data_IF_749952186665
#
_entry.id   IF_749952186665
#
_cell.length_a   1.000
_cell.length_b   1.000
_cell.length_c   1.000
_cell.angle_alpha   90.00
_cell.angle_beta   90.00
_cell.angle_gamma   90.00
#
_symmetry.space_group_name_H-M   'P 1'
#
loop_
_entity.id
_entity.type
_entity.pdbx_description
1 polymer ?
2 non-polymer ?
3 non-polymer ?
4 water ?
#
# COMPACT_ATOMS: atom_id res chain seq x y z
N UNK A 10 6.66 -25.60 -3.89
CA UNK A 10 5.32 -26.05 -3.50
C UNK A 10 4.27 -25.47 -4.45
N UNK A 11 4.14 -26.17 -5.55
CA UNK A 11 3.15 -25.92 -6.60
C UNK A 11 1.98 -26.90 -6.36
N UNK A 12 0.79 -26.35 -6.41
CA UNK A 12 -0.44 -27.15 -6.25
C UNK A 12 -0.71 -27.74 -7.64
N UNK A 13 -1.34 -28.88 -7.67
CA UNK A 13 -1.71 -29.53 -8.94
C UNK A 13 -2.71 -28.64 -9.67
N UNK A 14 -2.53 -28.51 -10.96
CA UNK A 14 -3.36 -27.69 -11.83
C UNK A 14 -4.80 -28.21 -11.86
N UNK A 15 -5.75 -27.32 -11.63
CA UNK A 15 -7.19 -27.68 -11.71
C UNK A 15 -7.45 -28.05 -13.17
N UNK A 16 -8.54 -28.78 -13.39
CA UNK A 16 -8.85 -29.27 -14.72
C UNK A 16 -9.24 -28.20 -15.71
N UNK A 17 -9.78 -27.08 -15.30
CA UNK A 17 -10.22 -26.02 -16.24
C UNK A 17 -9.10 -25.15 -16.72
N UNK A 18 -7.90 -25.36 -16.20
CA UNK A 18 -6.75 -24.45 -16.55
C UNK A 18 -5.90 -24.99 -17.67
N UNK A 19 -5.89 -24.30 -18.78
CA UNK A 19 -5.07 -24.70 -19.96
C UNK A 19 -3.60 -24.48 -19.61
N UNK A 20 -2.81 -25.52 -19.87
CA UNK A 20 -1.39 -25.52 -19.51
C UNK A 20 -0.58 -24.42 -20.14
N UNK A 21 -1.04 -23.86 -21.24
CA UNK A 21 -0.35 -22.77 -21.91
C UNK A 21 -0.48 -21.48 -21.07
N UNK A 22 -1.50 -21.46 -20.24
CA UNK A 22 -1.71 -20.30 -19.33
C UNK A 22 -0.95 -20.39 -18.04
N UNK A 23 -0.24 -21.43 -17.74
CA UNK A 23 0.50 -21.55 -16.48
C UNK A 23 1.76 -20.67 -16.50
N UNK A 24 1.93 -19.93 -15.39
CA UNK A 24 3.18 -19.14 -15.19
C UNK A 24 3.34 -19.14 -13.67
N UNK A 25 4.34 -19.83 -13.14
CA UNK A 25 4.48 -20.03 -11.71
C UNK A 25 5.19 -18.88 -10.97
N UNK A 26 4.45 -17.84 -10.77
CA UNK A 26 4.79 -16.62 -10.08
C UNK A 26 4.34 -16.78 -8.60
N UNK A 27 5.26 -16.47 -7.72
CA UNK A 27 5.13 -16.47 -6.29
C UNK A 27 5.18 -15.02 -5.79
N UNK A 28 4.00 -14.50 -5.55
CA UNK A 28 3.78 -13.13 -5.10
C UNK A 28 4.58 -12.83 -3.82
N UNK A 29 4.88 -13.82 -3.06
CA UNK A 29 5.59 -13.70 -1.80
C UNK A 29 7.10 -13.88 -1.90
N UNK A 30 7.53 -14.52 -2.96
CA UNK A 30 8.94 -14.67 -3.26
C UNK A 30 9.21 -14.79 -4.75
N UNK A 31 9.05 -13.66 -5.43
CA UNK A 31 9.27 -13.60 -6.87
C UNK A 31 10.76 -13.78 -7.15
N UNK A 32 11.02 -14.41 -8.32
CA UNK A 32 12.36 -14.75 -8.72
C UNK A 32 13.36 -13.63 -8.77
N UNK A 33 13.00 -12.54 -9.41
CA UNK A 33 14.02 -11.47 -9.67
C UNK A 33 14.20 -10.47 -8.55
N UNK A 34 13.89 -10.83 -7.32
CA UNK A 34 13.83 -9.86 -6.22
C UNK A 34 15.02 -8.98 -6.08
N UNK A 35 16.19 -9.52 -6.33
CA UNK A 35 17.47 -8.78 -6.25
C UNK A 35 17.43 -7.50 -7.06
N UNK A 36 16.88 -7.56 -8.26
CA UNK A 36 16.73 -6.43 -9.17
C UNK A 36 15.83 -5.32 -8.64
N UNK A 37 14.97 -5.66 -7.69
CA UNK A 37 13.96 -4.71 -7.15
C UNK A 37 12.58 -5.39 -7.28
N UNK A 38 11.71 -4.99 -6.43
CA UNK A 38 10.33 -5.59 -6.35
C UNK A 38 9.52 -5.23 -7.56
N UNK A 39 9.42 -3.98 -8.02
CA UNK A 39 8.70 -3.63 -9.21
C UNK A 39 9.27 -4.42 -10.42
N UNK A 40 10.60 -4.45 -10.54
CA UNK A 40 11.28 -5.22 -11.61
C UNK A 40 10.96 -6.69 -11.53
N UNK A 41 10.87 -7.28 -10.35
CA UNK A 41 10.53 -8.66 -10.12
C UNK A 41 9.13 -9.01 -10.59
N UNK A 42 8.15 -8.19 -10.33
CA UNK A 42 6.77 -8.33 -10.81
C UNK A 42 6.61 -8.07 -12.31
N UNK A 43 7.38 -7.14 -12.85
CA UNK A 43 7.30 -6.69 -14.23
C UNK A 43 7.61 -7.78 -15.25
N UNK A 44 8.16 -8.90 -14.80
CA UNK A 44 8.44 -10.07 -15.60
C UNK A 44 7.11 -10.61 -16.19
N UNK A 45 6.06 -10.40 -15.42
CA UNK A 45 4.71 -10.82 -15.81
C UNK A 45 4.27 -10.10 -17.09
N UNK A 46 4.96 -8.98 -17.37
CA UNK A 46 4.52 -8.21 -18.55
C UNK A 46 5.33 -8.41 -19.80
N UNK A 47 6.28 -9.31 -19.73
CA UNK A 47 7.15 -9.64 -20.87
C UNK A 47 6.27 -10.29 -21.96
N UNK A 48 6.77 -10.20 -23.18
CA UNK A 48 6.09 -10.71 -24.38
C UNK A 48 5.72 -12.18 -24.30
N UNK A 49 6.49 -12.97 -23.58
CA UNK A 49 6.28 -14.41 -23.43
C UNK A 49 5.11 -14.75 -22.50
N UNK A 50 4.60 -13.75 -21.78
CA UNK A 50 3.50 -14.03 -20.81
C UNK A 50 2.17 -13.60 -21.34
N UNK A 51 1.20 -14.48 -21.37
CA UNK A 51 -0.18 -14.15 -21.70
C UNK A 51 -0.69 -13.12 -20.68
N UNK A 52 -1.72 -12.40 -21.07
CA UNK A 52 -2.32 -11.30 -20.32
C UNK A 52 -2.92 -11.76 -18.99
N UNK A 53 -3.44 -12.97 -19.04
CA UNK A 53 -4.05 -13.65 -17.91
C UNK A 53 -3.41 -15.02 -17.75
N UNK A 54 -2.79 -15.22 -16.62
CA UNK A 54 -2.07 -16.43 -16.30
C UNK A 54 -2.56 -17.07 -15.00
N UNK A 55 -2.12 -18.30 -14.81
CA UNK A 55 -2.39 -19.11 -13.65
C UNK A 55 -1.05 -19.51 -13.04
N UNK A 56 -1.01 -19.25 -11.71
CA UNK A 56 0.20 -19.68 -10.98
C UNK A 56 -0.23 -20.82 -10.09
N UNK A 57 0.68 -21.75 -9.90
CA UNK A 57 0.45 -22.92 -9.06
C UNK A 57 0.90 -22.70 -7.63
N UNK A 58 1.54 -21.55 -7.41
CA UNK A 58 2.06 -21.19 -6.09
C UNK A 58 0.90 -20.61 -5.28
N UNK A 59 1.11 -20.71 -3.98
CA UNK A 59 0.22 -20.07 -3.00
C UNK A 59 -1.18 -20.63 -3.19
N UNK A 60 -1.18 -21.90 -3.57
CA UNK A 60 -2.41 -22.69 -3.67
C UNK A 60 -3.08 -22.69 -5.03
N UNK A 61 -2.61 -21.84 -5.92
CA UNK A 61 -3.15 -21.69 -7.26
C UNK A 61 -4.14 -20.58 -7.36
N UNK A 62 -3.90 -19.70 -8.31
CA UNK A 62 -4.81 -18.52 -8.54
C UNK A 62 -4.47 -17.91 -9.88
N UNK A 63 -5.34 -17.05 -10.41
CA UNK A 63 -5.08 -16.32 -11.64
C UNK A 63 -4.36 -14.99 -11.34
N UNK A 64 -3.68 -14.43 -12.31
CA UNK A 64 -3.09 -13.07 -12.18
C UNK A 64 -3.46 -12.30 -13.44
N UNK A 65 -4.01 -11.14 -13.36
CA UNK A 65 -4.21 -10.30 -14.57
C UNK A 65 -2.91 -9.48 -14.73
N UNK A 66 -2.25 -9.51 -15.89
CA UNK A 66 -0.96 -8.76 -16.05
C UNK A 66 -1.00 -7.41 -16.69
N UNK A 67 -2.10 -6.93 -17.16
CA UNK A 67 -2.26 -5.70 -17.90
C UNK A 67 -3.25 -4.74 -17.28
N UNK A 68 -2.90 -3.47 -17.48
CA UNK A 68 -3.68 -2.35 -16.96
C UNK A 68 -5.14 -2.49 -17.32
N UNK A 69 -5.34 -2.97 -18.55
CA UNK A 69 -6.70 -3.03 -19.14
C UNK A 69 -7.56 -4.01 -18.40
N UNK A 70 -7.07 -5.19 -18.13
CA UNK A 70 -7.77 -6.26 -17.45
C UNK A 70 -7.95 -5.89 -15.97
N UNK A 71 -6.91 -5.32 -15.43
CA UNK A 71 -6.93 -4.93 -13.97
C UNK A 71 -8.05 -3.95 -13.75
N UNK A 72 -8.13 -2.89 -14.56
CA UNK A 72 -9.18 -1.91 -14.46
C UNK A 72 -10.55 -2.52 -14.63
N UNK A 73 -10.67 -3.38 -15.66
CA UNK A 73 -11.99 -4.03 -15.90
C UNK A 73 -12.47 -4.89 -14.77
N UNK A 74 -11.59 -5.70 -14.25
CA UNK A 74 -11.92 -6.64 -13.15
C UNK A 74 -12.32 -5.80 -11.94
N UNK A 75 -11.64 -4.70 -11.72
CA UNK A 75 -11.98 -3.82 -10.59
C UNK A 75 -13.31 -3.15 -10.66
N UNK A 76 -13.74 -2.78 -11.85
CA UNK A 76 -15.01 -2.15 -12.10
C UNK A 76 -16.18 -3.12 -11.97
N UNK A 77 -16.02 -4.34 -12.33
CA UNK A 77 -16.93 -5.47 -12.37
C UNK A 77 -17.29 -6.19 -11.12
N UNK A 78 -17.64 -5.60 -10.01
CA UNK A 78 -17.84 -6.26 -8.74
C UNK A 78 -18.89 -7.36 -8.77
N UNK A 79 -19.73 -7.30 -9.78
CA UNK A 79 -20.77 -8.37 -9.94
C UNK A 79 -20.04 -9.72 -10.10
N UNK A 80 -18.96 -9.75 -10.88
CA UNK A 80 -18.21 -10.97 -11.11
C UNK A 80 -17.04 -11.17 -10.17
N UNK A 81 -16.30 -10.09 -10.01
CA UNK A 81 -15.06 -10.16 -9.15
C UNK A 81 -15.40 -9.58 -7.78
N UNK A 82 -15.59 -10.45 -6.82
CA UNK A 82 -16.02 -10.01 -5.46
C UNK A 82 -14.88 -9.78 -4.52
N UNK A 83 -15.05 -8.72 -3.68
CA UNK A 83 -14.12 -8.34 -2.65
C UNK A 83 -14.13 -9.28 -1.47
N UNK A 84 -15.12 -10.16 -1.45
CA UNK A 84 -15.32 -11.04 -0.30
C UNK A 84 -14.07 -11.73 0.18
N UNK A 85 -13.22 -12.13 -0.73
CA UNK A 85 -11.96 -12.89 -0.41
C UNK A 85 -10.86 -12.29 -1.31
N UNK A 86 -10.27 -11.20 -0.83
CA UNK A 86 -9.36 -10.37 -1.62
C UNK A 86 -7.90 -10.62 -1.48
N UNK A 87 -7.53 -11.51 -0.58
CA UNK A 87 -6.13 -11.84 -0.25
C UNK A 87 -5.92 -13.31 -0.66
N UNK A 88 -4.72 -13.51 -1.14
CA UNK A 88 -4.16 -14.82 -1.46
C UNK A 88 -3.11 -15.03 -0.38
N UNK A 89 -3.00 -16.21 0.17
CA UNK A 89 -3.72 -17.43 -0.21
C UNK A 89 -5.13 -17.43 0.32
N UNK A 90 -5.93 -18.36 -0.14
CA UNK A 90 -7.34 -18.46 0.23
C UNK A 90 -7.60 -18.35 1.72
N UNK A 91 -6.93 -19.08 2.57
CA UNK A 91 -7.08 -19.02 4.03
C UNK A 91 -7.01 -17.58 4.58
N UNK A 92 -6.12 -16.80 4.02
CA UNK A 92 -5.95 -15.38 4.38
C UNK A 92 -7.16 -14.61 3.86
N UNK A 93 -7.48 -14.84 2.57
CA UNK A 93 -8.63 -14.16 1.96
C UNK A 93 -9.92 -14.52 2.72
N UNK A 94 -9.94 -15.75 3.23
CA UNK A 94 -11.15 -16.21 3.94
C UNK A 94 -11.27 -15.58 5.32
N UNK A 95 -10.13 -15.34 5.95
CA UNK A 95 -10.11 -14.80 7.31
C UNK A 95 -10.28 -13.28 7.30
N UNK A 96 -10.00 -12.71 6.15
CA UNK A 96 -10.05 -11.27 5.90
C UNK A 96 -11.53 -10.84 5.99
N UNK A 97 -11.75 -9.94 6.93
CA UNK A 97 -13.13 -9.45 7.16
C UNK A 97 -13.19 -7.96 7.46
N UNK A 98 -12.19 -7.23 7.00
CA UNK A 98 -12.13 -5.78 7.14
C UNK A 98 -13.21 -5.09 6.29
N UNK A 99 -13.63 -3.95 6.82
CA UNK A 99 -14.64 -3.11 6.21
C UNK A 99 -13.97 -1.75 5.89
N UNK A 100 -14.22 -1.18 4.74
CA UNK A 100 -15.15 -1.62 3.71
C UNK A 100 -14.63 -2.58 2.65
N UNK A 101 -13.39 -3.01 2.76
CA UNK A 101 -12.68 -3.79 1.78
C UNK A 101 -13.18 -5.16 1.48
N UNK A 102 -13.77 -5.86 2.45
CA UNK A 102 -14.29 -7.21 2.17
C UNK A 102 -15.72 -7.15 1.72
N UNK A 103 -16.26 -6.01 1.38
CA UNK A 103 -17.65 -5.86 0.93
C UNK A 103 -17.76 -5.31 -0.49
N UNK A 104 -18.87 -5.64 -1.12
CA UNK A 104 -19.23 -5.15 -2.45
C UNK A 104 -20.32 -4.10 -2.32
N UNK A 105 -20.50 -3.31 -3.36
CA UNK A 105 -21.62 -2.35 -3.44
C UNK A 105 -22.87 -3.25 -3.61
N UNK A 106 -24.00 -2.83 -3.06
CA UNK A 106 -24.24 -1.50 -2.50
C UNK A 106 -23.96 -1.37 -1.02
N UNK A 107 -23.66 -2.45 -0.37
CA UNK A 107 -23.43 -2.52 1.08
C UNK A 107 -22.23 -1.70 1.49
N UNK A 108 -21.21 -1.78 0.68
CA UNK A 108 -19.91 -1.09 0.91
C UNK A 108 -20.07 0.38 1.24
N UNK A 109 -20.82 1.08 0.40
CA UNK A 109 -21.11 2.48 0.30
C UNK A 109 -21.29 3.24 1.61
N UNK A 110 -22.11 2.71 2.48
CA UNK A 110 -22.42 3.30 3.77
C UNK A 110 -21.21 3.29 4.67
N UNK A 111 -20.49 2.16 4.63
CA UNK A 111 -19.26 2.01 5.42
C UNK A 111 -18.18 2.94 4.89
N UNK A 112 -18.10 3.05 3.56
CA UNK A 112 -17.13 3.96 2.92
C UNK A 112 -17.33 5.40 3.32
N UNK A 113 -18.58 5.84 3.33
CA UNK A 113 -18.99 7.19 3.70
C UNK A 113 -18.51 7.52 5.11
N UNK A 114 -18.52 6.54 6.01
CA UNK A 114 -18.03 6.72 7.37
C UNK A 114 -16.51 6.83 7.48
N UNK A 115 -15.83 5.86 6.85
CA UNK A 115 -14.33 5.82 6.90
C UNK A 115 -13.81 7.12 6.31
N UNK A 116 -14.59 7.63 5.38
CA UNK A 116 -14.35 8.88 4.69
C UNK A 116 -14.38 10.07 5.65
N UNK A 117 -15.32 10.05 6.58
CA UNK A 117 -15.36 11.10 7.62
C UNK A 117 -14.02 11.18 8.36
N UNK A 118 -13.40 10.07 8.65
CA UNK A 118 -12.16 9.99 9.40
C UNK A 118 -10.84 10.24 8.70
N UNK A 119 -10.65 9.80 7.46
CA UNK A 119 -9.44 9.92 6.66
C UNK A 119 -9.50 10.89 5.52
N UNK A 120 -10.68 11.31 5.14
CA UNK A 120 -11.02 12.14 4.02
C UNK A 120 -10.29 13.45 3.90
N UNK A 121 -10.60 14.17 2.82
CA UNK A 121 -10.06 15.49 2.52
C UNK A 121 -10.02 16.44 3.72
N UNK A 122 -11.18 16.72 4.28
CA UNK A 122 -11.33 17.64 5.42
C UNK A 122 -10.47 17.34 6.61
N UNK A 123 -10.12 16.09 6.83
CA UNK A 123 -9.20 15.69 7.90
C UNK A 123 -7.77 16.09 7.58
N UNK A 124 -7.42 15.92 6.30
CA UNK A 124 -6.10 16.30 5.85
C UNK A 124 -5.86 17.79 6.12
N UNK A 125 -6.82 18.59 5.71
CA UNK A 125 -6.80 20.04 5.80
C UNK A 125 -6.62 20.47 7.26
N UNK A 126 -7.13 19.69 8.16
CA UNK A 126 -7.07 19.86 9.60
C UNK A 126 -5.72 19.46 10.17
N UNK A 127 -5.10 18.41 9.62
CA UNK A 127 -3.86 17.89 10.11
C UNK A 127 -2.59 18.46 9.44
N UNK A 128 -2.77 19.32 8.48
CA UNK A 128 -1.76 19.80 7.62
C UNK A 128 -0.56 20.39 8.33
N UNK A 129 -0.84 21.24 9.32
CA UNK A 129 0.15 21.86 10.14
C UNK A 129 0.92 20.85 10.98
N UNK A 130 0.34 19.80 11.49
CA UNK A 130 1.12 18.83 12.27
C UNK A 130 2.05 18.02 11.36
N UNK A 131 1.46 17.68 10.18
CA UNK A 131 2.26 16.82 9.24
C UNK A 131 3.59 17.58 8.96
N UNK A 132 3.44 18.83 8.64
CA UNK A 132 4.57 19.74 8.29
C UNK A 132 5.50 19.89 9.46
N UNK A 133 4.92 20.04 10.67
CA UNK A 133 5.66 20.16 11.90
C UNK A 133 6.46 18.90 12.20
N UNK A 134 5.88 17.73 12.13
CA UNK A 134 6.60 16.50 12.42
C UNK A 134 7.72 16.23 11.39
N UNK A 135 7.43 16.55 10.15
CA UNK A 135 8.36 16.23 9.05
C UNK A 135 9.65 17.03 9.26
N UNK A 136 9.45 18.31 9.51
CA UNK A 136 10.53 19.27 9.77
C UNK A 136 11.32 18.88 11.02
N UNK A 137 10.62 18.53 12.08
CA UNK A 137 11.25 18.12 13.33
C UNK A 137 12.11 16.88 13.19
N UNK A 138 11.61 15.87 12.51
CA UNK A 138 12.31 14.60 12.27
C UNK A 138 13.56 14.79 11.41
N UNK A 139 13.46 15.64 10.40
CA UNK A 139 14.56 15.88 9.47
C UNK A 139 15.68 16.66 10.12
N UNK A 140 15.23 17.69 10.85
CA UNK A 140 16.20 18.58 11.53
C UNK A 140 17.01 17.78 12.50
N UNK A 141 16.35 16.92 13.20
CA UNK A 141 16.97 16.02 14.20
C UNK A 141 17.97 15.10 13.55
N UNK A 142 17.69 14.65 12.30
CA UNK A 142 18.60 13.80 11.57
C UNK A 142 19.80 14.48 10.91
N UNK A 143 19.52 15.62 10.33
CA UNK A 143 20.44 16.39 9.54
C UNK A 143 21.90 16.42 9.92
N UNK A 144 22.20 16.75 11.16
CA UNK A 144 23.59 16.92 11.61
C UNK A 144 24.35 15.63 11.77
N UNK A 145 23.67 14.51 11.76
CA UNK A 145 24.26 13.18 11.98
C UNK A 145 24.99 12.62 10.77
N UNK A 146 24.60 13.05 9.60
CA UNK A 146 25.16 12.62 8.34
C UNK A 146 24.96 11.16 8.02
N UNK A 147 23.94 10.56 8.66
CA UNK A 147 23.66 9.14 8.46
C UNK A 147 22.44 8.69 9.21
N UNK A 148 21.66 7.90 8.48
CA UNK A 148 20.49 7.23 9.17
C UNK A 148 20.28 5.84 8.58
N UNK A 149 19.24 5.21 8.99
CA UNK A 149 18.50 4.08 8.63
C UNK A 149 17.12 4.57 8.16
N UNK A 150 16.96 5.27 7.10
CA UNK A 150 15.74 5.93 6.69
C UNK A 150 14.46 5.15 7.03
N UNK A 151 14.50 3.85 6.89
CA UNK A 151 13.28 3.07 7.18
C UNK A 151 12.96 3.20 8.66
N UNK A 152 13.93 2.96 9.52
CA UNK A 152 13.67 3.09 10.97
C UNK A 152 13.63 4.50 11.49
N UNK A 153 14.46 5.37 10.97
CA UNK A 153 14.57 6.77 11.34
C UNK A 153 13.52 7.73 10.85
N UNK A 154 12.93 7.48 9.67
CA UNK A 154 11.95 8.47 9.16
C UNK A 154 10.67 7.84 8.65
N UNK A 155 10.87 6.92 7.68
CA UNK A 155 9.78 6.24 6.99
C UNK A 155 8.71 5.72 7.91
N UNK A 156 9.08 5.13 9.02
CA UNK A 156 8.29 4.55 10.05
C UNK A 156 7.66 5.51 11.03
N UNK A 157 8.44 6.28 11.77
CA UNK A 157 7.89 7.28 12.70
C UNK A 157 7.05 8.35 12.05
N UNK A 158 7.47 8.91 10.93
CA UNK A 158 6.68 10.03 10.31
C UNK A 158 5.22 9.72 10.14
N UNK A 159 4.90 8.76 9.31
CA UNK A 159 3.50 8.40 9.01
C UNK A 159 2.84 7.82 10.20
N UNK A 160 3.52 7.00 10.96
CA UNK A 160 2.97 6.25 12.08
C UNK A 160 2.54 7.17 13.21
N UNK A 161 3.45 8.04 13.59
CA UNK A 161 3.11 9.02 14.63
C UNK A 161 1.94 9.86 14.19
N UNK A 162 1.82 10.19 12.90
CA UNK A 162 0.65 11.01 12.47
C UNK A 162 -0.63 10.16 12.64
N UNK A 163 -0.45 8.86 12.42
CA UNK A 163 -1.61 7.97 12.48
C UNK A 163 -2.00 7.84 13.96
N UNK A 164 -1.01 7.62 14.79
CA UNK A 164 -1.25 7.43 16.24
C UNK A 164 -1.98 8.65 16.74
N UNK A 165 -1.66 9.83 16.27
CA UNK A 165 -2.28 11.10 16.59
C UNK A 165 -3.74 11.14 16.18
N UNK A 166 -4.02 10.70 14.97
CA UNK A 166 -5.35 10.69 14.36
C UNK A 166 -6.26 9.74 15.13
N UNK A 167 -5.72 8.59 15.48
CA UNK A 167 -6.38 7.50 16.13
C UNK A 167 -6.47 7.61 17.64
N UNK A 168 -5.72 8.47 18.22
CA UNK A 168 -5.61 8.68 19.66
C UNK A 168 -5.03 7.44 20.33
N UNK A 169 -4.04 6.81 19.75
CA UNK A 169 -3.41 5.59 20.29
C UNK A 169 -1.97 5.92 20.73
N UNK A 170 -1.53 5.18 21.76
CA UNK A 170 -0.22 5.41 22.37
C UNK A 170 0.91 4.96 21.46
N UNK A 171 1.93 5.81 21.42
CA UNK A 171 3.12 5.54 20.62
C UNK A 171 3.81 4.29 21.11
N UNK A 172 3.56 3.97 22.37
CA UNK A 172 4.11 2.79 23.03
C UNK A 172 3.73 1.52 22.28
N UNK A 173 2.52 1.50 21.76
CA UNK A 173 1.94 0.33 21.11
C UNK A 173 2.49 0.03 19.73
N UNK A 174 3.20 0.97 19.14
CA UNK A 174 3.69 0.86 17.78
C UNK A 174 4.29 -0.47 17.40
N UNK A 175 5.32 -0.86 18.12
CA UNK A 175 6.11 -2.06 17.79
C UNK A 175 5.24 -3.29 17.65
N UNK A 176 4.29 -3.43 18.55
CA UNK A 176 3.38 -4.57 18.64
C UNK A 176 2.46 -4.54 17.43
N UNK A 177 1.85 -3.38 17.23
CA UNK A 177 0.93 -3.19 16.10
C UNK A 177 1.59 -3.35 14.75
N UNK A 178 2.80 -2.81 14.65
CA UNK A 178 3.58 -2.82 13.42
C UNK A 178 3.87 -4.24 12.99
N UNK A 179 4.24 -5.05 13.95
CA UNK A 179 4.57 -6.46 13.70
C UNK A 179 3.36 -7.22 13.15
N UNK A 180 2.23 -7.05 13.83
CA UNK A 180 1.03 -7.79 13.44
C UNK A 180 0.61 -7.37 12.04
N UNK A 181 0.78 -6.07 11.76
CA UNK A 181 0.45 -5.52 10.45
C UNK A 181 1.34 -6.12 9.36
N UNK A 182 2.61 -6.23 9.63
CA UNK A 182 3.60 -6.81 8.74
C UNK A 182 3.31 -8.27 8.40
N UNK A 183 2.83 -8.98 9.40
CA UNK A 183 2.48 -10.39 9.24
C UNK A 183 1.33 -10.51 8.25
N UNK A 184 0.46 -9.51 8.23
CA UNK A 184 -0.72 -9.58 7.36
C UNK A 184 -0.40 -9.34 5.88
N UNK A 185 0.49 -8.42 5.60
CA UNK A 185 0.85 -8.03 4.22
C UNK A 185 2.04 -8.79 3.64
N UNK A 186 3.01 -9.04 4.50
CA UNK A 186 4.23 -9.74 4.18
C UNK A 186 4.55 -10.85 5.15
N UNK A 187 3.68 -11.86 5.16
CA UNK A 187 3.82 -13.05 5.99
C UNK A 187 5.20 -13.72 5.85
N UNK A 188 5.69 -14.06 6.98
CA UNK A 188 6.94 -14.56 7.47
C UNK A 188 7.04 -16.09 7.57
N UNK A 189 5.95 -16.66 8.04
CA UNK A 189 5.71 -18.02 8.41
C UNK A 189 5.49 -18.11 9.94
N UNK A 190 5.79 -17.01 10.62
CA UNK A 190 5.73 -16.92 12.08
C UNK A 190 4.31 -17.05 12.61
N UNK A 191 3.35 -16.52 11.86
CA UNK A 191 1.94 -16.61 12.21
C UNK A 191 1.08 -16.59 10.96
N UNK A 192 -0.03 -17.31 11.08
CA UNK A 192 -1.06 -17.36 10.02
C UNK A 192 -1.88 -16.06 10.10
N UNK A 193 -2.55 -15.72 9.03
CA UNK A 193 -3.37 -14.52 8.90
C UNK A 193 -4.44 -14.47 9.99
N UNK A 194 -5.12 -15.56 10.25
CA UNK A 194 -6.18 -15.62 11.27
C UNK A 194 -5.66 -15.29 12.68
N UNK A 195 -4.46 -15.76 12.93
CA UNK A 195 -3.76 -15.58 14.20
C UNK A 195 -3.45 -14.08 14.40
N UNK A 196 -2.88 -13.51 13.35
CA UNK A 196 -2.45 -12.11 13.37
C UNK A 196 -3.70 -11.24 13.55
N UNK A 197 -4.72 -11.64 12.83
CA UNK A 197 -5.99 -10.90 12.83
C UNK A 197 -6.60 -10.89 14.23
N UNK A 198 -6.51 -12.03 14.88
CA UNK A 198 -7.05 -12.23 16.21
C UNK A 198 -6.38 -11.39 17.25
N UNK A 199 -5.08 -11.30 17.12
CA UNK A 199 -4.20 -10.50 17.99
C UNK A 199 -4.51 -9.02 17.83
N UNK A 200 -4.70 -8.59 16.58
CA UNK A 200 -5.04 -7.20 16.29
C UNK A 200 -6.39 -6.84 16.93
N UNK A 201 -7.32 -7.75 16.75
CA UNK A 201 -8.68 -7.58 17.25
C UNK A 201 -8.68 -7.57 18.76
N UNK A 202 -7.85 -8.37 19.38
CA UNK A 202 -7.70 -8.43 20.84
C UNK A 202 -7.27 -7.07 21.43
N UNK A 203 -6.43 -6.42 20.66
CA UNK A 203 -5.90 -5.11 20.97
C UNK A 203 -7.00 -4.08 20.95
N UNK A 204 -7.69 -3.94 19.85
CA UNK A 204 -8.76 -3.03 19.54
C UNK A 204 -10.03 -3.11 20.37
N UNK A 205 -10.56 -4.29 20.54
CA UNK A 205 -11.81 -4.55 21.26
C UNK A 205 -12.02 -3.70 22.51
N UNK A 206 -11.08 -3.74 23.42
CA UNK A 206 -11.18 -2.99 24.68
C UNK A 206 -11.29 -1.50 24.44
N UNK A 207 -10.55 -1.03 23.44
CA UNK A 207 -10.47 0.36 23.02
C UNK A 207 -11.79 0.84 22.49
N UNK A 208 -12.34 0.10 21.54
CA UNK A 208 -13.67 0.41 20.97
C UNK A 208 -14.67 0.52 22.10
N UNK A 209 -14.62 -0.41 23.04
CA UNK A 209 -15.57 -0.47 24.17
C UNK A 209 -15.55 0.83 24.98
N UNK A 210 -14.36 1.23 25.26
CA UNK A 210 -13.92 2.39 26.04
C UNK A 210 -14.43 3.65 25.35
N UNK A 211 -14.32 3.69 24.03
CA UNK A 211 -14.73 4.82 23.22
C UNK A 211 -16.20 4.86 22.86
N UNK A 212 -16.89 3.75 23.08
CA UNK A 212 -18.36 3.75 22.83
C UNK A 212 -18.99 4.44 24.06
N UNK A 213 -18.36 4.20 25.19
CA UNK A 213 -18.74 4.71 26.49
C UNK A 213 -18.43 6.19 26.65
N UNK A 214 -17.15 6.48 26.49
CA UNK A 214 -16.59 7.83 26.64
C UNK A 214 -15.84 8.20 25.35
N UNK A 215 -16.63 8.75 24.43
CA UNK A 215 -16.19 9.16 23.12
C UNK A 215 -15.26 10.36 23.18
N UNK A 216 -14.32 10.31 22.25
CA UNK A 216 -13.33 11.37 22.06
C UNK A 216 -13.59 11.99 20.67
N UNK A 217 -12.53 12.67 20.25
CA UNK A 217 -12.56 13.36 18.95
C UNK A 217 -11.68 12.61 17.95
N UNK A 218 -11.09 11.51 18.38
CA UNK A 218 -10.20 10.67 17.57
C UNK A 218 -10.98 9.85 16.53
N UNK A 219 -10.23 9.29 15.58
CA UNK A 219 -10.83 8.42 14.55
C UNK A 219 -11.60 7.25 15.12
N UNK A 220 -11.07 6.61 16.14
CA UNK A 220 -11.71 5.42 16.73
C UNK A 220 -13.05 5.77 17.35
N UNK A 221 -13.10 6.87 18.10
CA UNK A 221 -14.33 7.38 18.69
C UNK A 221 -15.34 7.69 17.61
N UNK A 222 -14.91 8.30 16.52
CA UNK A 222 -15.83 8.64 15.41
C UNK A 222 -16.38 7.36 14.78
N UNK A 223 -15.51 6.39 14.52
CA UNK A 223 -15.95 5.11 13.91
C UNK A 223 -16.83 4.33 14.89
N UNK A 224 -16.44 4.16 16.12
CA UNK A 224 -17.20 3.44 17.15
C UNK A 224 -18.60 3.94 17.39
N UNK A 225 -18.85 5.21 17.15
CA UNK A 225 -20.17 5.84 17.36
C UNK A 225 -20.83 6.33 16.09
N UNK A 226 -20.49 5.78 14.93
CA UNK A 226 -21.04 6.27 13.65
C UNK A 226 -22.42 5.67 13.39
N UNK A 227 -23.03 6.17 12.34
CA UNK A 227 -24.34 5.68 11.84
C UNK A 227 -24.09 5.09 10.44
N UNK A 228 -24.71 3.98 10.20
CA UNK A 228 -24.66 3.31 8.88
C UNK A 228 -26.07 2.77 8.61
N UNK A 229 -26.62 3.22 7.50
CA UNK A 229 -27.96 2.85 7.05
C UNK A 229 -29.01 3.16 8.12
N UNK A 230 -28.91 4.37 8.65
CA UNK A 230 -29.77 4.95 9.64
C UNK A 230 -29.60 4.49 11.06
N UNK A 231 -28.96 3.37 11.29
CA UNK A 231 -28.74 2.79 12.63
C UNK A 231 -27.28 2.88 13.03
N UNK A 232 -27.01 2.68 14.31
CA UNK A 232 -25.68 2.72 14.88
C UNK A 232 -24.81 1.56 14.39
N UNK A 233 -23.54 1.87 14.15
CA UNK A 233 -22.61 0.76 13.75
C UNK A 233 -22.53 -0.20 14.94
N UNK A 234 -22.19 -1.43 14.72
CA UNK A 234 -21.98 -2.40 15.79
C UNK A 234 -20.51 -2.42 16.22
N UNK A 235 -20.28 -3.02 17.36
CA UNK A 235 -18.95 -3.18 17.94
C UNK A 235 -18.06 -3.98 16.98
N UNK A 236 -18.64 -5.03 16.42
CA UNK A 236 -17.96 -5.92 15.47
C UNK A 236 -17.64 -5.18 14.18
N UNK A 237 -18.58 -4.40 13.67
CA UNK A 237 -18.35 -3.54 12.51
C UNK A 237 -17.22 -2.53 12.76
N UNK A 238 -17.22 -1.87 13.92
CA UNK A 238 -16.23 -0.85 14.23
C UNK A 238 -14.85 -1.46 14.28
N UNK A 239 -14.78 -2.63 14.87
CA UNK A 239 -13.56 -3.40 15.03
C UNK A 239 -13.00 -3.78 13.66
N UNK A 240 -13.90 -4.17 12.78
CA UNK A 240 -13.51 -4.51 11.40
C UNK A 240 -13.08 -3.32 10.60
N UNK A 241 -13.63 -2.14 10.83
CA UNK A 241 -13.19 -0.93 10.18
C UNK A 241 -11.77 -0.52 10.67
N UNK A 242 -11.68 -0.44 11.99
CA UNK A 242 -10.45 -0.02 12.63
C UNK A 242 -9.28 -0.90 12.26
N UNK A 243 -9.51 -2.18 12.12
CA UNK A 243 -8.45 -3.15 11.76
C UNK A 243 -7.89 -2.74 10.40
N UNK A 244 -8.74 -2.36 9.48
CA UNK A 244 -8.29 -1.85 8.19
C UNK A 244 -7.52 -0.54 8.31
N UNK A 245 -8.08 0.39 9.10
CA UNK A 245 -7.45 1.70 9.28
C UNK A 245 -6.02 1.54 9.74
N UNK A 246 -5.78 0.62 10.64
CA UNK A 246 -4.45 0.33 11.16
C UNK A 246 -3.52 -0.14 10.05
N UNK A 247 -3.99 -1.06 9.25
CA UNK A 247 -3.11 -1.63 8.17
C UNK A 247 -2.68 -0.54 7.22
N UNK A 248 -3.60 0.31 6.82
CA UNK A 248 -3.40 1.45 5.95
C UNK A 248 -2.51 2.49 6.57
N UNK A 249 -2.76 2.80 7.84
CA UNK A 249 -2.00 3.83 8.57
C UNK A 249 -0.54 3.44 8.75
N UNK A 250 -0.30 2.21 9.15
CA UNK A 250 0.93 1.62 9.48
C UNK A 250 1.82 1.06 8.41
N UNK A 251 1.27 0.41 7.41
CA UNK A 251 1.97 -0.31 6.37
C UNK A 251 2.01 0.23 5.01
N UNK A 252 1.39 1.31 4.60
CA UNK A 252 1.41 1.73 3.18
C UNK A 252 2.40 2.85 2.90
N UNK A 253 2.14 4.00 3.51
CA UNK A 253 2.95 5.20 3.35
C UNK A 253 4.38 4.89 3.77
N UNK A 254 4.52 4.12 4.82
CA UNK A 254 5.86 3.73 5.34
C UNK A 254 6.75 3.13 4.25
N UNK A 255 6.18 2.18 3.54
CA UNK A 255 6.87 1.41 2.47
C UNK A 255 7.14 2.24 1.26
N UNK A 256 6.15 3.02 0.85
CA UNK A 256 6.27 3.89 -0.32
C UNK A 256 7.42 4.89 -0.19
N UNK A 257 7.57 5.50 1.01
CA UNK A 257 8.60 6.52 1.18
C UNK A 257 10.00 5.96 0.97
N UNK A 258 10.24 4.77 1.49
CA UNK A 258 11.51 4.08 1.35
C UNK A 258 11.84 3.86 -0.12
N UNK A 259 10.87 3.38 -0.89
CA UNK A 259 11.14 3.13 -2.33
C UNK A 259 11.51 4.47 -3.00
N UNK A 260 10.75 5.54 -2.69
CA UNK A 260 10.94 6.85 -3.32
C UNK A 260 12.31 7.45 -2.96
N UNK A 261 12.65 7.29 -1.71
CA UNK A 261 13.89 7.84 -1.15
C UNK A 261 15.08 7.07 -1.65
N UNK A 262 14.89 5.77 -1.77
CA UNK A 262 15.96 4.90 -2.32
C UNK A 262 16.32 5.38 -3.73
N UNK A 263 15.35 5.67 -4.51
CA UNK A 263 15.47 6.25 -5.85
C UNK A 263 16.13 7.62 -5.81
N UNK A 264 15.64 8.51 -4.95
CA UNK A 264 16.24 9.87 -4.92
C UNK A 264 17.71 9.82 -4.55
N UNK A 265 18.08 8.94 -3.63
CA UNK A 265 19.42 8.72 -3.14
C UNK A 265 20.36 8.33 -4.29
N UNK A 266 19.77 7.68 -5.26
CA UNK A 266 20.52 7.20 -6.44
C UNK A 266 20.45 8.08 -7.63
N UNK A 267 19.73 9.16 -7.59
CA UNK A 267 19.58 10.01 -8.79
C UNK A 267 19.66 11.48 -8.50
N UNK A 268 20.91 12.00 -8.51
CA UNK A 268 21.18 13.41 -8.29
C UNK A 268 20.37 14.33 -9.17
N UNK A 269 20.22 14.01 -10.43
CA UNK A 269 19.51 14.86 -11.40
C UNK A 269 18.04 14.98 -11.08
N UNK A 270 17.46 13.97 -10.48
CA UNK A 270 16.02 14.06 -10.13
C UNK A 270 15.82 14.97 -8.91
N UNK A 271 16.78 14.85 -7.99
CA UNK A 271 16.72 15.74 -6.78
C UNK A 271 16.82 17.20 -7.22
N UNK A 272 17.77 17.49 -8.10
CA UNK A 272 18.07 18.84 -8.56
C UNK A 272 16.84 19.48 -9.20
N UNK A 273 16.22 18.62 -10.00
CA UNK A 273 15.01 19.06 -10.72
C UNK A 273 13.98 19.55 -9.75
N UNK A 274 13.75 18.87 -8.66
CA UNK A 274 12.74 19.24 -7.66
C UNK A 274 13.18 20.46 -6.86
N UNK A 275 14.48 20.60 -6.70
CA UNK A 275 15.05 21.77 -5.98
C UNK A 275 14.88 23.04 -6.76
N UNK A 276 15.14 23.01 -8.05
CA UNK A 276 14.99 24.19 -8.90
C UNK A 276 13.64 24.51 -9.43
N UNK A 277 12.82 23.50 -9.57
CA UNK A 277 11.49 23.58 -10.19
C UNK A 277 10.47 22.94 -9.27
N UNK A 278 10.29 23.54 -8.08
CA UNK A 278 9.39 23.07 -7.07
C UNK A 278 7.96 22.89 -7.53
N UNK A 279 7.57 23.65 -8.54
CA UNK A 279 6.28 23.63 -9.15
C UNK A 279 6.03 22.23 -9.78
N UNK A 280 7.07 21.45 -9.83
CA UNK A 280 7.04 20.09 -10.35
C UNK A 280 6.82 19.04 -9.29
N UNK A 281 6.84 19.39 -8.01
CA UNK A 281 6.64 18.39 -6.95
C UNK A 281 5.39 17.54 -7.09
N UNK A 282 4.27 18.13 -7.38
CA UNK A 282 2.96 17.39 -7.49
C UNK A 282 3.05 16.37 -8.61
N UNK A 283 3.54 16.75 -9.76
CA UNK A 283 3.73 15.88 -10.92
C UNK A 283 4.70 14.76 -10.59
N UNK A 284 5.79 15.11 -9.92
CA UNK A 284 6.80 14.14 -9.51
C UNK A 284 6.24 13.11 -8.56
N UNK A 285 5.35 13.55 -7.69
CA UNK A 285 4.74 12.69 -6.65
C UNK A 285 3.89 11.61 -7.36
N UNK A 286 3.18 12.02 -8.39
CA UNK A 286 2.36 11.06 -9.16
C UNK A 286 3.24 10.08 -9.93
N UNK A 287 4.34 10.59 -10.46
CA UNK A 287 5.29 9.75 -11.20
C UNK A 287 5.95 8.78 -10.27
N UNK A 288 6.27 9.14 -9.00
CA UNK A 288 6.85 8.17 -8.05
C UNK A 288 5.79 7.17 -7.66
N UNK A 289 4.55 7.67 -7.56
CA UNK A 289 3.44 6.71 -7.20
C UNK A 289 3.30 5.66 -8.31
N UNK A 290 3.41 6.10 -9.54
CA UNK A 290 3.31 5.13 -10.69
C UNK A 290 4.49 4.18 -10.67
N UNK A 291 5.73 4.75 -10.66
CA UNK A 291 6.93 3.93 -10.69
C UNK A 291 7.14 3.08 -9.50
N UNK A 292 6.82 3.54 -8.26
CA UNK A 292 7.11 2.70 -7.09
C UNK A 292 5.83 2.17 -6.45
N UNK A 293 4.87 1.85 -7.28
CA UNK A 293 3.57 1.27 -6.85
C UNK A 293 3.86 0.01 -6.07
N UNK A 294 3.04 -0.30 -5.02
CA UNK A 294 3.41 -1.42 -4.16
C UNK A 294 2.33 -2.31 -3.62
N UNK A 295 1.11 -2.13 -4.06
CA UNK A 295 0.00 -2.97 -3.59
C UNK A 295 -0.38 -4.00 -4.69
N UNK A 296 -0.75 -5.16 -4.19
CA UNK A 296 -1.33 -6.22 -5.00
C UNK A 296 -2.32 -7.06 -4.22
N UNK A 297 -3.59 -6.78 -4.45
CA UNK A 297 -4.64 -7.73 -3.87
C UNK A 297 -5.42 -8.28 -5.01
N UNK A 298 -6.65 -8.82 -4.73
CA UNK A 298 -7.41 -9.42 -5.83
C UNK A 298 -8.88 -9.54 -5.38
N UNK A 299 -9.49 -10.40 -6.13
CA UNK A 299 -10.95 -10.64 -6.04
C UNK A 299 -11.26 -12.10 -6.12
N UNK A 300 -12.56 -12.42 -5.98
CA UNK A 300 -12.99 -13.82 -6.07
C UNK A 300 -14.14 -13.94 -7.03
N UNK A 301 -14.08 -14.95 -7.87
CA UNK A 301 -15.15 -15.20 -8.87
C UNK A 301 -16.40 -15.68 -8.13
N UNK A 302 -17.45 -14.95 -8.38
CA UNK A 302 -18.77 -15.29 -7.80
C UNK A 302 -19.46 -16.36 -8.64
N UNK A 303 -19.02 -16.51 -9.86
CA UNK A 303 -19.61 -17.53 -10.76
C UNK A 303 -18.64 -17.85 -11.89
N UNK A 304 -19.06 -18.83 -12.68
CA UNK A 304 -18.29 -19.21 -13.90
C UNK A 304 -18.47 -18.01 -14.85
N UNK A 305 -17.35 -17.61 -15.42
CA UNK A 305 -17.36 -16.38 -16.24
C UNK A 305 -16.21 -16.41 -17.23
N UNK A 306 -16.56 -16.01 -18.46
CA UNK A 306 -15.53 -15.98 -19.52
C UNK A 306 -15.03 -14.57 -19.69
N UNK A 307 -13.72 -14.45 -19.50
CA UNK A 307 -13.10 -13.10 -19.43
C UNK A 307 -11.88 -13.07 -20.34
N UNK A 308 -12.00 -12.25 -21.37
CA UNK A 308 -10.94 -12.13 -22.37
C UNK A 308 -10.58 -13.49 -22.92
N UNK A 309 -11.61 -14.32 -23.05
CA UNK A 309 -11.54 -15.66 -23.60
C UNK A 309 -10.93 -16.71 -22.71
N UNK A 310 -10.82 -16.44 -21.42
CA UNK A 310 -10.30 -17.45 -20.46
C UNK A 310 -11.51 -17.82 -19.58
N UNK A 311 -11.63 -19.10 -19.31
CA UNK A 311 -12.87 -19.51 -18.55
C UNK A 311 -12.48 -19.56 -17.07
N UNK A 312 -13.10 -18.71 -16.30
CA UNK A 312 -12.83 -18.60 -14.84
C UNK A 312 -13.98 -19.36 -14.17
N UNK A 313 -13.65 -20.16 -13.17
CA UNK A 313 -14.67 -20.92 -12.46
C UNK A 313 -15.00 -20.21 -11.14
N UNK A 314 -16.22 -20.40 -10.70
CA UNK A 314 -16.75 -19.87 -9.44
C UNK A 314 -15.79 -20.25 -8.32
N UNK A 315 -15.43 -19.31 -7.44
CA UNK A 315 -14.52 -19.60 -6.33
C UNK A 315 -13.06 -19.43 -6.65
N UNK A 316 -12.74 -19.35 -7.93
CA UNK A 316 -11.33 -19.12 -8.35
C UNK A 316 -10.94 -17.74 -7.74
N UNK A 317 -9.70 -17.61 -7.35
CA UNK A 317 -9.21 -16.27 -6.91
C UNK A 317 -8.37 -15.73 -8.07
N UNK A 318 -8.38 -14.41 -8.18
CA UNK A 318 -7.54 -13.73 -9.17
C UNK A 318 -6.84 -12.51 -8.52
N UNK A 319 -5.54 -12.48 -8.70
CA UNK A 319 -4.69 -11.37 -8.22
C UNK A 319 -4.77 -10.28 -9.29
N UNK A 320 -5.15 -9.10 -8.88
CA UNK A 320 -5.30 -7.93 -9.81
C UNK A 320 -4.31 -6.87 -9.29
N UNK A 321 -3.03 -7.11 -9.57
CA UNK A 321 -1.94 -6.29 -9.01
C UNK A 321 -2.05 -4.82 -9.37
N UNK A 322 -2.45 -3.97 -8.39
CA UNK A 322 -2.61 -2.54 -8.61
C UNK A 322 -1.28 -1.92 -9.06
N UNK A 323 -0.22 -2.50 -8.63
CA UNK A 323 1.16 -2.15 -8.94
C UNK A 323 1.44 -2.22 -10.45
N UNK A 324 0.82 -3.15 -11.16
CA UNK A 324 1.17 -3.39 -12.57
C UNK A 324 0.56 -2.46 -13.57
N UNK A 325 -0.59 -1.91 -13.38
CA UNK A 325 -1.22 -0.99 -14.33
C UNK A 325 -0.24 0.02 -14.90
N UNK A 326 0.40 0.78 -14.01
CA UNK A 326 1.33 1.83 -14.39
C UNK A 326 2.67 1.42 -14.94
N UNK A 327 3.10 0.19 -14.72
CA UNK A 327 4.35 -0.33 -15.28
C UNK A 327 4.11 -0.90 -16.68
N UNK A 328 2.87 -1.01 -17.08
CA UNK A 328 2.40 -1.50 -18.37
C UNK A 328 2.74 -0.54 -19.50
N UNK A 329 3.56 -1.06 -20.42
CA UNK A 329 4.03 -0.32 -21.58
C UNK A 329 2.91 0.21 -22.43
N UNK A 330 1.80 -0.48 -22.47
CA UNK A 330 0.61 -0.05 -23.22
C UNK A 330 0.03 1.20 -22.57
N UNK A 331 0.34 1.40 -21.30
CA UNK A 331 -0.19 2.53 -20.52
C UNK A 331 0.84 3.67 -20.44
N UNK A 332 2.07 3.31 -20.17
CA UNK A 332 3.15 4.31 -20.08
C UNK A 332 4.35 3.89 -20.93
N UNK A 333 4.69 4.70 -21.89
CA UNK A 333 5.97 4.48 -22.67
C UNK A 333 7.14 4.50 -21.68
N UNK A 334 8.13 3.68 -21.91
CA UNK A 334 9.30 3.43 -21.10
C UNK A 334 8.98 3.44 -19.60
N UNK A 335 8.22 2.44 -19.19
CA UNK A 335 7.67 2.37 -17.84
C UNK A 335 8.61 2.39 -16.69
N UNK A 336 9.77 1.77 -16.79
CA UNK A 336 10.75 1.71 -15.72
C UNK A 336 11.55 3.00 -15.57
N UNK A 337 11.38 3.95 -16.43
CA UNK A 337 12.08 5.24 -16.46
C UNK A 337 11.26 6.26 -15.65
N UNK A 338 11.95 7.01 -14.80
CA UNK A 338 11.26 8.04 -13.99
C UNK A 338 11.33 9.36 -14.79
N UNK A 339 10.20 9.87 -15.12
CA UNK A 339 10.17 11.14 -15.92
C UNK A 339 9.11 12.06 -15.34
N UNK A 340 9.55 13.06 -14.59
CA UNK A 340 8.64 14.00 -13.93
C UNK A 340 7.86 14.86 -14.90
N UNK A 341 8.22 14.87 -16.15
CA UNK A 341 7.54 15.64 -17.20
C UNK A 341 6.71 14.83 -18.17
N UNK A 342 6.36 13.62 -17.80
CA UNK A 342 5.45 12.77 -18.60
C UNK A 342 4.16 13.60 -18.84
N UNK A 343 3.68 13.51 -20.06
CA UNK A 343 2.45 14.18 -20.47
C UNK A 343 1.25 13.61 -19.73
N UNK A 344 1.26 12.32 -19.45
CA UNK A 344 0.14 11.65 -18.75
C UNK A 344 0.68 10.51 -17.90
N UNK A 345 0.47 10.61 -16.60
CA UNK A 345 0.94 9.60 -15.65
C UNK A 345 -0.27 8.68 -15.42
N UNK A 346 -0.22 7.50 -15.94
CA UNK A 346 -1.38 6.55 -15.77
C UNK A 346 -1.01 5.53 -14.72
N UNK A 347 -1.86 5.35 -13.70
CA UNK A 347 -1.57 4.35 -12.66
C UNK A 347 -2.91 3.97 -12.00
N UNK A 348 -2.86 2.98 -11.16
CA UNK A 348 -4.02 2.61 -10.28
C UNK A 348 -3.40 2.20 -8.94
N UNK A 349 -2.40 3.02 -8.56
CA UNK A 349 -1.69 2.82 -7.29
C UNK A 349 -2.60 2.86 -6.11
N UNK A 350 -3.63 3.66 -6.21
CA UNK A 350 -4.60 3.76 -5.05
C UNK A 350 -5.82 2.90 -5.30
N UNK A 351 -5.75 2.06 -6.33
CA UNK A 351 -6.89 1.20 -6.67
C UNK A 351 -7.71 1.84 -7.79
N UNK A 352 -8.88 1.17 -7.94
CA UNK A 352 -9.78 1.51 -9.04
C UNK A 352 -11.14 0.85 -8.70
N UNK A 353 -12.18 1.49 -9.16
CA UNK A 353 -13.54 0.94 -8.89
C UNK A 353 -13.99 1.49 -7.57
N UNK A 354 -15.03 0.83 -7.02
CA UNK A 354 -15.62 1.30 -5.77
C UNK A 354 -14.70 1.33 -4.59
N UNK A 355 -13.60 0.56 -4.60
CA UNK A 355 -12.72 0.52 -3.43
C UNK A 355 -11.57 1.48 -3.48
N UNK A 356 -11.68 2.50 -4.30
CA UNK A 356 -10.61 3.49 -4.51
C UNK A 356 -10.19 4.04 -3.12
N UNK A 357 -8.87 4.14 -2.94
CA UNK A 357 -8.29 4.44 -1.66
C UNK A 357 -8.79 5.77 -1.09
N UNK A 358 -9.35 5.66 0.13
CA UNK A 358 -9.86 6.84 0.84
C UNK A 358 -8.70 7.69 1.41
N UNK A 359 -7.64 7.05 1.79
CA UNK A 359 -6.49 7.69 2.39
C UNK A 359 -5.53 8.34 1.45
N UNK A 360 -5.92 8.41 0.17
CA UNK A 360 -5.03 8.89 -0.88
C UNK A 360 -4.61 10.33 -0.64
N UNK A 361 -5.54 11.13 -0.16
CA UNK A 361 -5.32 12.57 0.12
C UNK A 361 -4.29 12.76 1.21
N UNK A 362 -4.38 11.96 2.24
CA UNK A 362 -3.46 11.87 3.34
C UNK A 362 -2.09 11.41 2.83
N UNK A 363 -2.10 10.30 2.08
CA UNK A 363 -0.83 9.81 1.52
C UNK A 363 -0.14 10.82 0.66
N UNK A 364 -0.81 11.48 -0.30
CA UNK A 364 -0.18 12.51 -1.10
C UNK A 364 0.40 13.66 -0.27
N UNK A 365 -0.32 14.07 0.77
CA UNK A 365 0.20 15.17 1.63
C UNK A 365 1.47 14.76 2.31
N UNK A 366 1.53 13.55 2.87
CA UNK A 366 2.73 13.04 3.53
C UNK A 366 3.92 12.89 2.62
N UNK A 367 3.67 12.47 1.38
CA UNK A 367 4.74 12.36 0.38
C UNK A 367 5.27 13.72 0.00
N UNK A 368 4.40 14.62 -0.43
CA UNK A 368 4.81 15.94 -0.88
C UNK A 368 5.55 16.71 0.21
N UNK A 369 5.07 16.65 1.42
CA UNK A 369 5.78 17.39 2.53
C UNK A 369 7.18 16.87 2.70
N UNK A 370 7.32 15.54 2.67
CA UNK A 370 8.59 14.84 2.84
C UNK A 370 9.59 15.25 1.74
N UNK A 371 9.13 15.23 0.48
CA UNK A 371 10.06 15.58 -0.61
C UNK A 371 10.54 17.01 -0.40
N UNK A 372 9.57 17.88 -0.18
CA UNK A 372 9.89 19.33 -0.10
C UNK A 372 10.84 19.59 1.06
N UNK A 373 10.49 19.00 2.19
CA UNK A 373 11.23 19.26 3.44
C UNK A 373 12.56 18.59 3.52
N UNK A 374 12.66 17.37 3.00
CA UNK A 374 13.95 16.67 2.98
C UNK A 374 14.94 17.37 2.07
N UNK A 375 14.53 17.70 0.86
CA UNK A 375 15.32 18.35 -0.16
C UNK A 375 15.78 19.73 0.29
N UNK A 376 14.97 20.40 1.03
CA UNK A 376 15.29 21.74 1.58
C UNK A 376 16.53 21.66 2.44
N UNK A 377 16.55 20.77 3.37
CA UNK A 377 17.58 20.53 4.36
C UNK A 377 18.71 19.61 3.98
N UNK A 378 18.44 18.57 3.22
CA UNK A 378 19.45 17.57 2.89
C UNK A 378 19.38 17.27 1.39
N UNK A 379 19.87 18.20 0.60
CA UNK A 379 19.81 18.17 -0.83
C UNK A 379 20.71 17.13 -1.48
N UNK A 380 21.72 16.72 -0.75
CA UNK A 380 22.74 15.80 -1.31
C UNK A 380 22.98 14.68 -0.28
N UNK A 381 22.62 13.47 -0.74
CA UNK A 381 22.75 12.26 0.11
C UNK A 381 22.93 11.07 -0.86
N UNK A 382 23.32 9.95 -0.30
CA UNK A 382 23.43 8.72 -1.11
C UNK A 382 23.31 7.52 -0.20
N UNK A 383 23.26 6.35 -0.82
CA UNK A 383 23.18 5.08 -0.12
C UNK A 383 24.57 4.80 0.46
N UNK A 384 24.57 4.28 1.66
CA UNK A 384 25.83 3.95 2.35
C UNK A 384 26.61 2.97 1.49
N UNK A 385 27.91 3.22 1.41
CA UNK A 385 28.86 2.37 0.68
C UNK A 385 28.69 0.91 1.07
N UNK A 386 28.51 0.08 0.06
CA UNK A 386 28.43 -1.36 0.20
C UNK A 386 27.18 -1.83 0.92
N UNK A 387 26.18 -0.98 1.00
CA UNK A 387 24.89 -1.41 1.61
C UNK A 387 24.21 -2.13 0.41
N UNK A 388 23.62 -3.23 0.74
CA UNK A 388 22.84 -3.98 -0.27
C UNK A 388 21.36 -3.81 0.10
N UNK A 389 20.62 -3.04 -0.68
CA UNK A 389 19.20 -2.77 -0.38
C UNK A 389 18.31 -3.93 -0.79
N UNK A 390 17.55 -4.42 0.18
CA UNK A 390 16.66 -5.56 -0.04
C UNK A 390 15.19 -5.20 0.01
N UNK A 391 14.50 -5.59 -1.06
CA UNK A 391 13.05 -5.36 -1.15
C UNK A 391 12.38 -6.60 -0.61
N UNK A 392 11.13 -6.53 -0.32
CA UNK A 392 10.30 -7.64 0.18
C UNK A 392 8.96 -7.52 -0.52
N UNK A 393 8.44 -8.65 -0.97
CA UNK A 393 7.18 -8.68 -1.73
C UNK A 393 6.05 -9.25 -0.94
N UNK A 394 4.84 -8.88 -1.30
CA UNK A 394 3.62 -9.45 -0.71
C UNK A 394 2.44 -8.61 -1.16
N UNK A 395 1.46 -8.56 -0.25
CA UNK A 395 0.26 -7.75 -0.48
C UNK A 395 0.66 -6.30 -0.61
N UNK A 396 1.55 -5.89 0.27
CA UNK A 396 2.20 -4.58 0.22
C UNK A 396 3.71 -4.88 0.26
N UNK A 397 4.43 -4.41 -0.72
CA UNK A 397 5.89 -4.68 -0.81
C UNK A 397 6.63 -3.66 0.03
N UNK A 398 7.79 -4.08 0.55
CA UNK A 398 8.56 -3.10 1.41
C UNK A 398 10.02 -3.12 1.12
N UNK A 399 10.73 -2.29 1.87
CA UNK A 399 12.22 -2.21 1.79
C UNK A 399 12.70 -2.68 3.18
N UNK A 400 13.65 -3.54 3.24
CA UNK A 400 14.17 -4.05 4.55
C UNK A 400 14.81 -2.99 5.41
N UNK A 401 15.71 -2.21 4.88
CA UNK A 401 16.46 -1.14 5.57
C UNK A 401 17.04 -0.24 4.51
N UNK A 402 17.26 1.00 4.82
CA UNK A 402 17.85 1.97 3.89
C UNK A 402 18.87 2.89 4.59
N UNK A 403 20.09 2.37 4.63
CA UNK A 403 21.23 3.15 5.18
C UNK A 403 21.55 4.28 4.22
N UNK A 404 21.37 5.52 4.63
CA UNK A 404 21.73 6.71 3.87
C UNK A 404 22.92 7.39 4.59
N UNK A 405 23.69 8.09 3.83
CA UNK A 405 24.86 8.87 4.30
C UNK A 405 24.88 10.20 3.56
N UNK A 406 25.44 11.19 4.24
CA UNK A 406 25.53 12.53 3.64
C UNK A 406 26.61 13.35 4.39
N UNK A 407 27.02 14.43 3.80
CA UNK A 407 28.00 15.31 4.48
C UNK A 407 27.22 16.45 5.14
N UNK A 408 27.30 16.52 6.46
CA UNK A 408 26.62 17.54 7.24
C UNK A 408 26.88 18.92 6.70
N UNK A 409 28.10 19.16 6.20
CA UNK A 409 28.53 20.43 5.69
C UNK A 409 27.73 20.94 4.50
N UNK A 410 27.04 20.04 3.80
CA UNK A 410 26.23 20.45 2.64
C UNK A 410 24.75 20.57 2.99
N UNK A 411 24.42 20.46 4.25
CA UNK A 411 22.96 20.53 4.64
C UNK A 411 22.59 21.97 4.95
N UNK A 412 21.31 22.27 5.01
CA UNK A 412 20.86 23.62 5.39
C UNK A 412 19.83 23.54 6.50
N UNK A 413 20.11 24.22 7.59
CA UNK A 413 19.14 24.27 8.71
C UNK A 413 18.10 25.32 8.30
N UNK A 414 16.87 25.05 8.62
CA UNK A 414 15.73 25.94 8.31
C UNK A 414 15.02 26.28 9.63
X LIG B 1 -8.02 1.05 -0.11
X LIG B 1 -3.51 1.72 -1.71
X LIG B 1 -2.63 4.75 1.96
X LIG B 1 -6.97 3.69 3.79
X LIG B 1 -6.84 0.95 -0.80
X LIG B 1 -6.69 0.12 -2.01
X LIG B 1 -5.44 0.30 -2.46
X LIG B 1 -4.80 1.27 -1.55
X LIG B 1 -4.76 -0.33 -3.68
X LIG B 1 -7.84 -0.72 -2.54
X LIG B 1 -7.75 -2.24 -2.27
X LIG B 1 -8.83 -3.02 -3.06
X LIG B 1 -9.39 -2.46 -4.03
X LIG B 1 -8.92 -4.18 -2.61
X LIG B 1 -2.91 2.60 -0.86
X LIG B 1 -1.57 3.12 -1.05
X LIG B 1 -1.31 3.98 -0.06
X LIG B 1 -2.49 3.96 0.81
X LIG B 1 -0.70 2.77 -2.27
X LIG B 1 -0.08 4.85 0.21
X LIG B 1 0.85 5.16 -0.64
X LIG B 1 -3.73 4.68 2.80
X LIG B 1 -3.82 5.37 4.09
X LIG B 1 -5.02 5.08 4.59
X LIG B 1 -5.66 4.14 3.65
X LIG B 1 -2.68 6.23 4.65
X LIG B 1 -5.70 5.47 5.91
X LIG B 1 -5.02 5.82 7.00
X LIG B 1 -7.68 2.98 2.86
X LIG B 1 -9.05 2.58 2.97
X LIG B 1 -9.35 1.88 1.86
X LIG B 1 -8.14 1.72 1.10
X LIG B 1 -9.97 3.05 4.10
X LIG B 1 -10.69 1.22 1.49
X LIG B 1 -11.73 2.00 0.73
X LIG B 1 -13.00 1.18 0.42
X LIG B 1 -14.01 1.81 0.11
X LIG B 1 -12.91 -0.06 0.50
X LIG B 1 -5.68 1.66 -0.61
X LIG B 1 -3.47 3.15 0.32
X LIG B 1 -4.91 4.02 2.57
X LIG B 1 -7.14 2.48 1.67
X LIG B 1 -5.43 3.09 0.83
X LIG C 1 -4.09 -3.49 2.56
X LIG C 1 -5.51 -4.11 2.33
X LIG C 1 -6.09 -3.40 1.07
X LIG C 1 -4.91 -2.44 0.70
X LIG C 1 -4.86 -1.28 1.75
X LIG C 1 -4.30 -2.00 3.03
X LIG C 1 -3.64 -3.30 1.03
X LIG C 1 -6.18 -4.72 3.15
#
# INVERSE_FOLDING_TARGET
TTETIQSNANLAPLPPHVPEHLVFDFDMYNPSNLSAGVQEAWAVLQESNVPDLVWTRCNGGHWIATRGQLIREAYEDYRHFSSECPFIPREAGEAYDFIPTSMDPPEQRQFRALANQVVGMPVVDKLENRIQELACSLIESLRPQGQCNFTEDYAEPFPIRIFMLLAGLPEEDIPHLKYLTDQMTRPDGSMTFAEAKEALYDYLIPIIEQRRQKPGTDAISIVANGQVNGRPITSDEAKRMCGLLLVGGLDTVVNFLSFSMEFLAKSPEHRQELIERPERIPAACEELLRRFSLVADGRILTSDYEFHGVQLKKGDQILLPQMLSGLDERENACPMHVDFSRQKVSHTTFGHGSHLCLGQHLARREIIVTLKEWLTRIPDFSIAPGAQIQHKSGIVSGVQALPLVWDPATTKAV
HEM CHA CHB CHC CHD C1A C2A C3A C4A CMA CAA CBA CGA O1A O2A C1B C2B C3B C4B CMB CAB CBB C1C C2C C3C C4C CMC CAC CBC C1D C2D C3D C4D CMD CAD CBD CGD O1D O2D NA NB NC ND FE
NCM C1 C2 C3 C4 C5 C6 C7 O2
#
